data_IF_806810428306
#
_entry.id   IF_806810428306
#
_cell.length_a   1.000
_cell.length_b   1.000
_cell.length_c   1.000
_cell.angle_alpha   90.00
_cell.angle_beta   90.00
_cell.angle_gamma   90.00
#
_symmetry.space_group_name_H-M   'P 1'
#
loop_
_entity.id
_entity.type
_entity.pdbx_description
1 polymer ?
2 polymer ?
#
# COMPACT_ATOMS: atom_id res chain seq x y z
CA UNK A 1 13.03 -19.07 12.73
CA UNK A 2 10.84 -20.23 9.87
CA UNK A 3 9.21 -16.81 9.70
CA UNK A 4 12.52 -15.00 10.03
CA UNK A 5 13.69 -16.79 6.91
CA UNK A 6 10.44 -15.92 5.17
CA UNK A 7 10.96 -12.25 5.95
CA UNK A 8 14.61 -12.57 4.99
CA UNK A 9 13.35 -13.53 1.55
CA UNK A 10 11.01 -10.55 1.64
CA UNK A 11 13.90 -8.23 2.40
CA UNK A 12 15.95 -9.78 -0.37
CA UNK A 13 12.88 -9.29 -2.53
CA UNK A 14 12.35 -5.59 -1.96
CA UNK A 15 13.66 -4.61 1.46
CA UNK A 16 13.04 -1.04 0.36
CA UNK A 17 9.74 -0.56 -1.42
CA UNK A 18 6.05 0.28 -0.99
CA UNK A 19 5.25 -3.38 -1.53
CA UNK A 20 7.58 -4.33 1.30
CA UNK A 21 6.32 -1.93 3.95
CA UNK A 22 3.00 -3.81 3.93
CA UNK A 23 4.66 -7.18 3.51
CA UNK A 24 6.75 -6.55 6.60
CA UNK A 25 3.84 -5.30 8.66
CA UNK A 26 2.07 -8.50 7.67
CA UNK A 27 4.87 -10.69 8.95
CA UNK A 28 5.09 -8.31 11.89
CA UNK A 29 1.35 -7.90 12.32
CA UNK A 30 0.95 -6.62 15.86
CA UNK A 31 4.30 -8.00 16.94
CA UNK A 32 6.38 -7.29 20.02
CA UNK A 33 9.79 -5.64 20.46
CA UNK A 34 11.58 -8.96 20.86
CA UNK A 35 9.88 -10.20 17.71
CA UNK A 36 10.15 -6.99 15.73
CA UNK A 37 13.74 -6.69 16.90
CA UNK A 38 14.45 -10.23 15.76
CA UNK A 39 12.95 -9.57 12.34
CA UNK A 40 14.73 -6.25 12.03
CA UNK A 41 17.84 -8.15 13.04
CA UNK A 42 17.56 -10.79 10.34
CA UNK A 43 16.86 -7.92 7.96
CA UNK A 44 19.55 -6.75 5.57
CA UNK A 45 19.28 -3.86 3.14
CA UNK A 46 21.26 -0.86 4.33
CA UNK A 47 22.59 0.02 7.76
CA UNK A 48 22.22 3.67 6.86
CA UNK A 49 18.52 3.18 6.20
CA UNK A 50 18.14 1.18 9.39
CA UNK A 51 19.94 3.98 11.20
CA UNK A 52 17.48 6.65 10.14
CA UNK A 53 14.61 4.29 10.86
CA UNK A 54 15.87 3.99 14.42
CA UNK A 55 15.85 7.77 14.57
CA UNK A 56 12.25 8.00 13.40
CA UNK A 57 11.22 5.14 15.65
CA UNK A 58 13.00 6.54 18.69
CA UNK A 59 11.70 9.97 17.74
CA UNK A 60 8.23 8.46 17.51
CA UNK A 61 8.35 7.54 21.18
CA UNK A 62 9.66 10.94 22.21
CA UNK A 63 6.99 12.60 20.09
CA UNK A 64 4.40 10.19 21.45
CA UNK A 65 5.23 11.03 25.04
CA UNK A 66 5.40 14.63 23.88
CA UNK A 67 1.76 14.47 22.84
CA UNK A 68 1.09 12.06 25.68
CA UNK A 84 5.69 6.09 27.33
CA UNK A 85 7.14 5.87 23.84
CA UNK A 86 10.37 4.83 25.52
CA UNK A 87 8.61 2.13 27.50
CA UNK A 88 7.01 0.79 24.34
CA UNK A 89 10.55 0.75 22.99
CA UNK A 90 11.40 -1.73 25.72
CA UNK A 91 13.63 0.65 27.64
CA UNK A 92 11.34 1.04 30.63
CA UNK A 93 9.44 -2.17 29.97
CA UNK A 94 10.43 -5.77 29.32
CA UNK A 95 9.09 -8.19 26.74
CA UNK A 96 6.86 -9.88 29.29
CA UNK A 97 5.54 -6.53 30.45
CA UNK A 98 5.16 -5.58 26.80
CA UNK A 99 3.05 -8.50 25.63
CA UNK A 100 1.14 -8.12 28.88
CA UNK A 101 0.54 -4.42 28.38
CA UNK A 102 -0.52 -5.39 24.88
CA UNK A 103 -2.97 -7.99 26.14
CA UNK A 104 -3.81 -5.89 29.17
CA UNK A 105 -7.26 -4.62 30.06
CA UNK A 106 -7.77 -2.40 28.50
CA UNK A 107 -5.35 -3.59 25.82
CA UNK A 108 -2.79 -1.00 24.81
CA UNK A 109 -1.30 -0.88 21.30
CA UNK A 110 2.18 -1.10 22.77
CA UNK A 111 3.59 -3.48 20.18
CA UNK A 112 1.32 -1.99 17.54
CA UNK A 113 2.76 1.42 18.31
CA UNK A 114 6.30 0.12 17.93
CA UNK A 115 5.37 -1.74 14.76
CA UNK A 116 3.92 1.44 13.30
CA UNK A 117 7.15 3.18 14.23
CA UNK A 118 9.09 0.77 12.06
CA UNK A 119 6.64 1.36 9.24
CA UNK A 120 7.18 5.07 9.77
CA UNK A 121 10.91 4.76 9.20
CA UNK A 122 10.76 2.13 6.48
CA UNK A 123 8.34 4.57 4.89
CA UNK A 124 10.99 7.27 4.77
CA UNK A 125 13.58 4.69 3.77
CA UNK A 126 11.43 3.63 0.85
CA UNK A 127 10.44 7.19 0.07
CA UNK A 128 14.17 7.71 -0.28
CA UNK A 129 14.94 4.67 -2.39
CA UNK B 1 9.44 -6.14 -18.58
CA UNK B 2 11.91 -8.96 -17.77
CA UNK B 3 9.35 -11.72 -18.37
CA UNK B 4 9.99 -13.40 -21.70
CA UNK B 5 8.98 -16.83 -22.97
CA UNK B 6 11.82 -19.34 -23.02
CA UNK B 7 12.61 -20.91 -26.41
CA UNK B 8 11.60 -24.31 -25.08
CA UNK B 9 9.21 -23.00 -22.38
CA UNK B 10 5.52 -23.96 -22.83
CA UNK B 11 3.19 -21.00 -23.31
CA UNK B 12 1.18 -21.76 -20.15
CA UNK B 13 4.28 -21.69 -17.92
CA UNK B 14 5.20 -18.34 -19.44
CA UNK B 15 1.75 -16.86 -18.95
CA UNK B 16 1.83 -18.16 -15.37
CA UNK B 17 5.06 -16.22 -14.72
CA UNK B 18 3.67 -13.20 -16.52
CA UNK B 19 0.54 -12.82 -14.34
CA UNK B 20 2.28 -13.95 -11.13
CA UNK B 21 4.70 -11.06 -11.63
CA UNK B 22 2.05 -8.57 -12.73
CA UNK B 23 -0.04 -9.38 -9.65
CA UNK B 24 2.90 -8.79 -7.28
CA UNK B 25 3.85 -5.54 -9.02
CA UNK B 26 0.39 -3.99 -8.63
CA UNK B 27 -0.60 -6.04 -5.56
CA UNK B 28 -3.67 -6.78 -7.73
CA UNK B 29 -5.12 -9.17 -10.34
CA UNK B 30 -6.89 -6.34 -12.20
CA UNK B 31 -4.06 -5.76 -14.63
CA UNK B 32 -5.22 -6.99 -18.05
CA UNK B 33 -5.43 -3.71 -19.97
CA UNK B 34 -4.40 -3.02 -23.59
CA UNK B 35 -0.81 -2.25 -22.55
CA UNK B 36 -0.17 -5.62 -20.93
CA UNK B 37 -2.11 -7.29 -23.76
CA UNK B 38 0.39 -5.81 -26.24
CA UNK B 39 3.32 -6.62 -23.95
CA UNK B 40 2.29 -10.30 -23.53
CA UNK B 41 2.25 -11.08 -27.25
CA UNK B 42 5.37 -8.96 -27.79
CA UNK B 43 7.44 -11.06 -25.34
CA UNK B 44 6.27 -14.51 -26.46
CA UNK B 45 8.83 -16.75 -28.16
CA UNK B 46 9.08 -16.68 -32.01
CA UNK B 47 6.83 -19.62 -32.90
CA UNK B 48 4.01 -18.54 -30.61
CA UNK B 49 4.47 -14.83 -31.42
CA UNK B 50 3.54 -15.46 -35.07
CA UNK B 51 0.56 -17.72 -34.34
CA UNK B 52 -0.81 -15.20 -31.85
CA UNK B 53 -0.45 -12.20 -34.17
CA UNK B 54 -2.36 -14.40 -36.63
CA UNK B 55 -5.41 -14.71 -34.39
CA UNK B 56 -5.55 -10.93 -34.70
CA UNK B 57 -6.61 -8.42 -32.02
CA UNK B 58 -9.35 -9.01 -29.44
CA UNK B 59 -8.37 -12.61 -28.72
CA UNK B 60 -9.32 -14.08 -25.34
CA UNK B 61 -6.64 -15.63 -23.12
CA UNK B 62 -8.43 -18.95 -23.59
CA UNK B 63 -8.12 -18.65 -27.39
CA UNK B 64 -4.42 -17.76 -27.21
CA UNK B 65 -3.64 -20.70 -24.91
CA UNK B 66 -5.52 -23.21 -27.04
CA UNK B 67 -3.58 -21.94 -30.08
CA UNK B 68 -0.08 -22.46 -28.61
CA UNK B 69 -0.80 -25.83 -26.94
CA UNK C 1 -13.44 19.92 10.91
CA UNK C 2 -11.19 20.88 8.02
CA UNK C 3 -9.53 17.48 8.16
CA UNK C 4 -12.83 15.66 8.54
CA UNK C 5 -13.94 17.20 5.26
CA UNK C 6 -10.64 16.22 3.68
CA UNK C 7 -11.15 12.62 4.73
CA UNK C 8 -14.78 12.83 3.66
CA UNK C 9 -13.43 13.53 0.19
CA UNK C 10 -11.07 10.60 0.56
CA UNK C 11 -13.96 8.31 1.43
CA UNK C 12 -15.95 9.62 -1.51
CA UNK C 13 -12.82 9.00 -3.54
CA UNK C 14 -12.29 5.36 -2.67
CA UNK C 15 -13.68 4.63 0.78
CA UNK C 16 -13.00 0.99 -0.03
CA UNK C 17 -9.65 0.41 -1.68
CA UNK C 18 -5.96 -0.36 -1.09
CA UNK C 19 -5.18 3.26 -1.90
CA UNK C 20 -7.59 4.39 0.80
CA UNK C 21 -6.38 2.23 3.65
CA UNK C 22 -3.07 4.12 3.57
CA UNK C 23 -4.75 7.44 2.85
CA UNK C 24 -6.92 7.03 5.93
CA UNK C 25 -4.04 5.97 8.15
CA UNK C 26 -2.28 9.10 6.97
CA UNK C 27 -5.13 11.36 7.99
CA UNK C 28 -5.40 9.21 11.10
CA UNK C 29 -1.67 8.87 11.66
CA UNK C 30 -1.36 7.87 15.29
CA UNK C 31 -4.75 9.29 16.18
CA UNK C 32 -6.90 8.81 19.26
CA UNK C 33 -10.31 7.17 19.73
CA UNK C 34 -12.13 10.48 19.83
CA UNK C 35 -10.36 11.50 16.64
CA UNK C 36 -10.56 8.14 14.90
CA UNK C 37 -14.17 7.89 16.00
CA UNK C 38 -14.87 11.33 14.57
CA UNK C 39 -13.28 10.43 11.26
CA UNK C 40 -15.03 7.07 11.16
CA UNK C 41 -18.18 9.02 11.94
CA UNK C 42 -17.85 11.44 9.05
CA UNK C 43 -17.07 8.40 6.92
CA UNK C 44 -19.68 7.02 4.55
CA UNK C 45 -19.33 3.96 2.36
CA UNK C 46 -21.32 1.04 3.74
CA UNK C 47 -22.73 0.42 7.20
CA UNK C 48 -22.30 -3.29 6.58
CA UNK C 49 -18.60 -2.81 5.98
CA UNK C 50 -18.31 -0.57 9.02
CA UNK C 51 -20.14 -3.24 10.99
CA UNK C 52 -17.63 -5.96 10.20
CA UNK C 53 -14.80 -3.52 10.81
CA UNK C 54 -16.15 -2.96 14.31
CA UNK C 55 -16.11 -6.72 14.75
CA UNK C 56 -12.48 -7.01 13.69
CA UNK C 57 -11.54 -3.97 15.74
CA UNK C 58 -13.38 -5.14 18.83
CA UNK C 59 -12.03 -8.62 18.18
CA UNK C 60 -8.57 -7.11 17.93
CA UNK C 61 -8.79 -5.91 21.51
CA UNK C 62 -10.10 -9.23 22.76
CA UNK C 63 -7.36 -11.02 20.85
CA UNK C 64 -4.82 -8.49 22.08
CA UNK C 65 -5.74 -9.06 25.71
CA UNK C 66 -5.85 -12.74 24.83
CA UNK C 67 -2.19 -12.62 23.87
CA UNK C 68 -1.62 -9.99 26.53
CA UNK C 84 -6.29 -3.96 27.59
CA UNK C 85 -7.66 -4.02 24.06
CA UNK C 86 -10.94 -2.88 25.57
CA UNK C 87 -9.25 -0.02 27.38
CA UNK C 88 -7.59 1.08 24.17
CA UNK C 89 -11.09 0.98 22.73
CA UNK C 90 -12.03 3.66 25.23
CA UNK C 91 -14.28 1.41 27.28
CA UNK C 92 -12.07 1.28 30.35
CA UNK C 93 -10.18 4.45 29.48
CA UNK C 94 -11.18 7.97 28.54
CA UNK C 95 -9.79 10.20 25.81
CA UNK C 96 -7.64 12.10 28.28
CA UNK C 97 -6.32 8.86 29.73
CA UNK C 98 -5.85 7.64 26.18
CA UNK C 99 -3.73 10.48 24.83
CA UNK C 100 -1.90 10.37 28.15
CA UNK C 101 -1.26 6.64 27.95
CA UNK C 102 -0.11 7.36 24.42
CA UNK C 103 2.29 10.07 25.53
CA UNK C 104 3.06 8.21 28.74
CA UNK C 105 6.49 7.05 29.81
CA UNK C 106 7.07 4.72 28.44
CA UNK C 107 4.70 5.68 25.61
CA UNK C 108 2.19 2.99 24.75
CA UNK C 109 0.80 2.58 21.22
CA UNK C 110 -2.73 2.89 22.58
CA UNK C 111 -4.08 5.05 19.78
CA UNK C 112 -1.74 3.38 17.32
CA UNK C 113 -3.17 0.02 18.31
CA UNK C 114 -6.71 1.26 17.74
CA UNK C 115 -5.71 2.87 14.47
CA UNK C 116 -4.20 -0.39 13.29
CA UNK C 117 -7.44 -2.09 14.27
CA UNK C 118 -9.34 0.13 11.87
CA UNK C 119 -6.81 -0.65 9.17
CA UNK C 120 -7.34 -4.31 9.97
CA UNK C 121 -11.05 -4.09 9.29
CA UNK C 122 -10.85 -1.68 6.38
CA UNK C 123 -8.37 -4.21 5.04
CA UNK C 124 -11.01 -6.93 5.06
CA UNK C 125 -13.59 -4.46 3.80
CA UNK C 126 -11.36 -3.60 0.86
CA UNK C 127 -10.32 -7.21 0.39
CA UNK C 128 -14.04 -7.79 -0.01
CA UNK C 129 -14.79 -4.93 -2.37
CA UNK D 1 -8.95 4.65 -19.20
CA UNK D 2 -11.45 7.49 -18.68
CA UNK D 3 -8.90 10.23 -19.43
CA UNK D 4 -9.47 11.64 -22.89
CA UNK D 5 -8.45 14.97 -24.40
CA UNK D 6 -11.30 17.45 -24.72
CA UNK D 7 -12.02 18.74 -28.24
CA UNK D 8 -11.07 22.24 -27.14
CA UNK D 9 -8.74 21.17 -24.29
CA UNK D 10 -5.05 22.12 -24.73
CA UNK D 11 -2.68 19.16 -24.92
CA UNK D 12 -0.76 20.18 -21.77
CA UNK D 13 -3.92 20.25 -19.62
CA UNK D 14 -4.78 16.79 -20.90
CA UNK D 15 -1.33 15.38 -20.21
CA UNK D 16 -1.52 16.95 -16.75
CA UNK D 17 -4.74 15.04 -16.03
CA UNK D 18 -3.28 11.90 -17.55
CA UNK D 19 -0.21 11.72 -15.27
CA UNK D 20 -2.04 13.08 -12.21
CA UNK D 21 -4.42 10.14 -12.54
CA UNK D 22 -1.73 7.60 -13.38
CA UNK D 23 0.27 8.66 -10.32
CA UNK D 24 -2.72 8.23 -7.98
CA UNK D 25 -3.60 4.84 -9.49
CA UNK D 26 -0.14 3.36 -8.89
CA UNK D 27 0.76 5.65 -5.97
CA UNK D 28 3.87 6.25 -8.11
CA UNK D 29 5.37 8.44 -10.86
CA UNK D 30 7.21 5.50 -12.45
CA UNK D 31 4.45 4.70 -14.89
CA UNK D 32 5.68 5.68 -18.38
CA UNK D 33 5.98 2.26 -20.02
CA UNK D 34 5.04 1.28 -23.61
CA UNK D 35 1.43 0.56 -22.60
CA UNK D 36 0.73 4.03 -21.27
CA UNK D 37 2.72 5.50 -24.17
CA UNK D 38 0.30 3.82 -26.59
CA UNK D 39 -2.69 4.78 -24.44
CA UNK D 40 -1.70 8.48 -24.28
CA UNK D 41 -1.56 8.97 -28.05
CA UNK D 42 -4.66 6.79 -28.50
CA UNK D 43 -6.80 9.05 -26.28
CA UNK D 44 -5.63 12.41 -27.63
CA UNK D 45 -8.17 14.49 -29.56
CA UNK D 46 -8.31 14.12 -33.40
CA UNK D 47 -6.07 17.01 -34.46
CA UNK D 48 -3.30 16.13 -32.02
CA UNK D 49 -3.71 12.37 -32.55
CA UNK D 50 -2.69 12.72 -36.21
CA UNK D 51 0.26 15.06 -35.58
CA UNK D 52 1.58 12.75 -32.88
CA UNK D 53 1.30 9.58 -34.97
CA UNK D 54 3.26 11.60 -37.54
CA UNK D 55 6.25 12.11 -35.25
CA UNK D 56 6.42 8.32 -35.26
CA UNK D 57 7.43 6.04 -32.37
CA UNK D 58 10.10 6.85 -29.77
CA UNK D 59 9.07 10.48 -29.36
CA UNK D 60 9.92 12.22 -26.08
CA UNK D 61 7.18 13.91 -24.06
CA UNK D 62 8.95 17.20 -24.74
CA UNK D 63 8.74 16.61 -28.51
CA UNK D 64 5.04 15.70 -28.36
CA UNK D 65 4.18 18.80 -26.31
CA UNK D 66 6.10 21.15 -28.59
CA UNK D 67 4.25 19.64 -31.56
CA UNK D 68 0.70 20.23 -30.23
CA UNK D 69 1.36 23.73 -28.80
#
# INVERSE_FOLDING_TARGET
PRTLNAWVKVVEEKAFSPEVIPMFSALSEGATPQDLNTMLNTVGGHQAAMQMLKETINEEAAEWDRLHPVHAGPIAPGQMREPRGSDIAGTTSTLQEQIGWMTHNPPIPVGEIYKRWIILGLNKIVRMY
LDIRQGPKEPFRDYVDRFYKTLRAEQASQEVKNAATETLLVQNANPDCKTILKALGPGATLEEMMTACQ
PRTLNAWVKVVEEKAFSPEVIPMFSALSEGATPQDLNTMLNTVGGHQAAMQMLKETINEEAAEWDRLHPVHAGPIAPGQMREPRGSDIAGTTSTLQEQIGWMTHNPPIPVGEIYKRWIILGLNKIVRMY
LDIRQGPKEPFRDYVDRFYKTLRAEQASQEVKNAATETLLVQNANPDCKTILKALGPGATLEEMMTACQ
#
